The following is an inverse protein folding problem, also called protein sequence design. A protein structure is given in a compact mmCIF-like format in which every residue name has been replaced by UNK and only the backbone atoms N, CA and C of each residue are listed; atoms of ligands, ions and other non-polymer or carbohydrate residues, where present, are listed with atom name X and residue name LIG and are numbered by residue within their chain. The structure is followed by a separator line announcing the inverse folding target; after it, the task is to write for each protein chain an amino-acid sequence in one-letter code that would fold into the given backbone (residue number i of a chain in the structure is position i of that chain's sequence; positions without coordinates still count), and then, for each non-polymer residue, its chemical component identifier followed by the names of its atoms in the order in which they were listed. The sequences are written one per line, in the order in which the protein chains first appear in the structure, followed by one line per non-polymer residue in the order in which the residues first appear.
data_IF_459840566024
#
_entry.id   IF_459840566024
#
_cell.length_a   1.000
_cell.length_b   1.000
_cell.length_c   1.000
_cell.angle_alpha   90.00
_cell.angle_beta   90.00
_cell.angle_gamma   90.00
#
_symmetry.space_group_name_H-M   'P 1'
#
loop_
_entity.id
_entity.type
_entity.pdbx_description
1 polymer ?
#
# COMPACT_ATOMS: atom_id res chain seq x y z
N UNK A 1 60.69 -73.58 17.18
CA UNK A 1 59.98 -73.65 17.89
C UNK A 1 58.89 -72.62 18.31
N UNK A 2 57.82 -71.87 17.70
CA UNK A 2 57.19 -71.11 17.79
C UNK A 2 57.16 -70.05 16.78
N UNK A 3 56.26 -69.71 15.62
CA UNK A 3 55.81 -69.30 14.45
C UNK A 3 55.35 -67.71 15.05
N UNK A 4 54.94 -66.83 14.41
CA UNK A 4 54.00 -65.46 14.19
C UNK A 4 54.74 -64.83 12.74
N UNK A 5 53.08 -65.05 12.29
CA UNK A 5 53.67 -64.24 10.62
C UNK A 5 53.50 -62.69 10.73
N UNK A 6 53.61 -61.91 9.77
CA UNK A 6 53.51 -60.53 9.66
C UNK A 6 52.50 -59.58 9.81
N UNK A 7 52.41 -58.58 10.89
CA UNK A 7 51.54 -58.03 10.72
C UNK A 7 51.96 -56.46 10.10
N UNK A 8 50.67 -56.49 8.57
CA UNK A 8 50.80 -55.17 8.04
C UNK A 8 49.90 -54.20 8.85
N UNK A 9 50.38 -52.99 9.00
CA UNK A 9 49.16 -51.71 9.23
C UNK A 9 49.38 -50.77 8.49
N UNK A 10 48.23 -51.04 7.84
CA UNK A 10 47.83 -49.43 6.80
C UNK A 10 47.19 -49.16 7.60
N UNK A 11 48.02 -47.54 8.35
CA UNK A 11 46.70 -46.55 8.69
C UNK A 11 46.32 -45.19 7.60
N UNK A 12 45.25 -45.88 7.66
CA UNK A 12 43.84 -44.97 7.00
C UNK A 12 43.40 -44.17 7.85
N UNK A 13 43.18 -42.91 7.22
CA UNK A 13 41.94 -42.11 7.90
C UNK A 13 42.64 -41.12 9.54
N UNK A 14 42.33 -40.20 9.65
CA UNK A 14 41.24 -39.19 8.97
C UNK A 14 41.71 -37.58 8.71
N UNK A 15 41.65 -37.87 7.21
CA UNK A 15 40.84 -35.85 7.31
C UNK A 15 39.35 -35.97 7.25
N UNK A 16 39.44 -35.61 9.23
CA UNK A 16 37.93 -34.80 8.98
C UNK A 16 37.32 -33.56 8.10
N UNK A 17 37.27 -34.28 6.90
CA UNK A 17 36.09 -33.67 6.56
C UNK A 17 35.01 -33.72 7.09
N UNK A 18 34.52 -32.36 7.91
CA UNK A 18 33.17 -31.61 8.41
C UNK A 18 32.44 -32.04 6.65
N UNK A 19 31.78 -32.92 6.43
CA UNK A 19 30.80 -33.03 5.69
C UNK A 19 29.55 -32.34 7.06
N UNK A 20 29.43 -31.51 6.99
CA UNK A 20 27.99 -30.75 7.73
C UNK A 20 27.49 -31.37 6.51
N UNK A 21 26.17 -32.39 6.94
CA UNK A 21 25.16 -32.23 6.01
C UNK A 21 24.48 -31.49 5.47
N UNK A 22 24.48 -30.61 4.35
CA UNK A 22 23.82 -29.71 3.79
C UNK A 22 22.16 -30.04 4.73
N UNK A 23 21.75 -29.66 5.34
CA UNK A 23 20.48 -29.69 6.26
C UNK A 23 19.24 -29.40 5.01
N UNK A 24 19.45 -29.69 4.16
CA UNK A 24 18.22 -29.37 3.27
C UNK A 24 16.64 -29.26 4.71
N UNK A 25 16.68 -27.93 4.66
CA UNK A 25 15.44 -27.67 6.10
C UNK A 25 14.48 -27.64 4.64
N UNK A 26 13.64 -28.61 4.67
CA UNK A 26 12.44 -28.73 3.83
C UNK A 26 11.37 -27.41 4.37
N UNK A 27 10.99 -26.45 3.13
CA UNK A 27 10.61 -25.47 3.19
C UNK A 27 8.79 -25.54 3.70
N UNK A 28 8.36 -25.24 5.22
CA UNK A 28 7.30 -25.58 5.55
C UNK A 28 6.51 -24.56 5.87
N UNK A 29 4.77 -24.34 5.92
CA UNK A 29 4.00 -23.48 6.19
C UNK A 29 4.43 -23.27 7.57
N UNK A 30 4.71 -24.09 8.20
CA UNK A 30 3.70 -23.98 9.98
C UNK A 30 4.23 -22.77 10.45
N UNK A 31 4.69 -21.81 10.48
CA UNK A 31 5.34 -20.57 10.94
C UNK A 31 4.98 -19.29 9.80
N UNK A 32 4.83 -19.36 8.99
CA UNK A 32 4.25 -18.53 7.75
C UNK A 32 3.15 -17.80 8.60
N UNK A 33 2.45 -18.14 8.83
CA UNK A 33 1.20 -16.75 9.61
C UNK A 33 1.68 -15.94 10.61
N UNK A 34 2.61 -16.72 11.61
CA UNK A 34 3.39 -16.12 12.55
C UNK A 34 4.57 -14.79 12.02
N UNK A 35 4.41 -15.39 11.38
CA UNK A 35 6.31 -14.83 10.54
C UNK A 35 5.18 -13.70 9.58
N UNK A 36 4.15 -13.75 8.71
CA UNK A 36 3.56 -12.51 8.59
C UNK A 36 3.15 -11.79 9.24
N UNK A 37 2.32 -12.11 10.54
CA UNK A 37 1.41 -11.02 11.57
C UNK A 37 2.84 -10.26 12.20
N UNK A 38 4.32 -10.94 12.29
CA UNK A 38 5.18 -10.08 13.31
C UNK A 38 5.55 -9.21 12.14
N UNK A 39 5.93 -9.48 10.67
CA UNK A 39 6.56 -8.61 9.69
C UNK A 39 5.20 -7.31 9.52
N UNK A 40 4.23 -7.82 9.64
CA UNK A 40 3.10 -6.57 9.44
C UNK A 40 2.54 -6.20 10.69
N UNK A 41 3.04 -6.18 11.72
CA UNK A 41 2.27 -6.10 13.37
C UNK A 41 1.91 -4.51 13.17
N UNK A 42 2.26 -3.58 12.63
CA UNK A 42 1.96 -2.50 12.09
C UNK A 42 0.72 -2.19 11.37
N UNK A 43 0.79 -2.74 10.35
CA UNK A 43 -0.17 -3.19 9.21
C UNK A 43 -1.25 -4.72 9.28
N UNK A 44 -2.13 -4.41 10.16
CA UNK A 44 -2.54 -5.70 10.56
C UNK A 44 -3.53 -5.85 8.93
N UNK A 45 -3.61 -5.03 8.39
CA UNK A 45 -4.15 -5.65 6.75
C UNK A 45 -3.87 -6.25 5.93
N UNK A 46 -2.45 -6.36 6.05
CA UNK A 46 -1.50 -7.41 5.22
C UNK A 46 -1.65 -8.64 5.80
N UNK A 47 -1.50 -8.63 6.99
CA UNK A 47 -2.13 -9.94 7.86
C UNK A 47 -3.44 -10.96 6.89
N UNK A 48 -4.45 -10.07 6.79
CA UNK A 48 -5.75 -9.93 6.33
C UNK A 48 -5.74 -10.89 4.94
N UNK A 49 -5.07 -9.83 3.86
CA UNK A 49 -4.35 -10.26 2.74
C UNK A 49 -3.67 -11.47 2.46
N UNK A 50 -2.80 -11.48 3.17
CA UNK A 50 -1.99 -12.93 3.09
C UNK A 50 -3.02 -14.13 3.61
N UNK A 51 -3.83 -13.53 4.08
CA UNK A 51 -4.72 -15.39 4.59
C UNK A 51 -5.84 -15.09 3.36
N UNK A 52 -6.10 -14.08 3.08
CA UNK A 52 -7.18 -14.32 1.65
C UNK A 52 -6.58 -14.54 0.63
N UNK A 53 -5.21 -14.47 0.11
CA UNK A 53 -4.48 -14.37 -1.02
C UNK A 53 -4.12 -16.19 -1.18
N UNK A 54 -3.81 -16.64 0.32
CA UNK A 54 -3.25 -18.41 0.16
C UNK A 54 -3.03 -19.05 1.64
N UNK A 55 -3.96 -18.32 2.19
CA UNK A 55 -4.07 -18.83 3.74
C UNK A 55 -3.00 -19.20 4.24
N UNK A 56 -2.33 -18.30 4.03
CA UNK A 56 -0.60 -17.95 5.15
C UNK A 56 0.32 -19.65 4.27
N UNK A 57 0.18 -19.97 2.95
CA UNK A 57 1.08 -20.24 2.50
C UNK A 57 1.66 -19.74 1.63
N UNK A 58 3.11 -19.76 1.36
CA UNK A 58 4.17 -19.14 0.99
C UNK A 58 4.80 -20.24 0.09
N UNK A 59 4.85 -21.91 0.57
CA UNK A 59 5.13 -22.99 -0.21
C UNK A 59 4.19 -23.86 -0.54
N UNK A 60 4.64 -24.81 -1.65
CA UNK A 60 3.87 -25.97 -2.29
C UNK A 60 4.94 -26.94 -2.13
N UNK A 61 4.40 -28.24 -3.21
CA UNK A 61 5.11 -29.25 -2.86
C UNK A 61 6.56 -29.26 -3.10
N UNK A 62 7.00 -28.31 -4.00
CA UNK A 62 8.17 -28.41 -4.80
C UNK A 62 8.51 -27.10 -4.65
N UNK A 63 8.51 -26.27 -3.87
CA UNK A 63 9.16 -25.07 -3.96
C UNK A 63 7.98 -24.12 -3.54
N UNK A 64 8.06 -22.68 -4.06
CA UNK A 64 6.83 -21.42 -3.69
C UNK A 64 5.82 -21.95 -4.26
N UNK A 65 4.56 -21.81 -3.65
CA UNK A 65 3.02 -21.61 -4.03
C UNK A 65 2.97 -21.07 -5.53
N UNK A 66 2.60 -21.31 -5.96
CA UNK A 66 1.99 -21.44 -7.29
C UNK A 66 0.74 -21.63 -7.42
N UNK A 67 -0.11 -20.24 -7.39
CA UNK A 67 -1.69 -20.18 -7.46
C UNK A 67 -2.06 -19.33 -8.90
N UNK A 68 -3.62 -19.23 -8.65
CA UNK A 68 -3.98 -17.96 -9.42
C UNK A 68 -4.66 -18.73 -10.43
N UNK A 69 -5.32 -18.52 -11.81
CA UNK A 69 -5.38 -18.89 -12.85
C UNK A 69 -4.07 -19.17 -13.51
N UNK A 70 -3.48 -20.23 -14.26
CA UNK A 70 -2.19 -20.14 -14.94
C UNK A 70 -1.07 -20.71 -13.77
N UNK A 71 -1.64 -20.72 -12.74
CA UNK A 71 -0.36 -20.39 -11.99
C UNK A 71 0.86 -19.68 -11.89
N UNK A 72 0.67 -18.44 -12.63
CA UNK A 72 1.34 -17.31 -12.04
C UNK A 72 1.70 -16.54 -10.98
N UNK A 73 0.81 -17.05 -9.76
CA UNK A 73 0.92 -15.96 -8.62
C UNK A 73 1.44 -16.74 -7.52
N UNK A 74 2.28 -15.91 -6.87
CA UNK A 74 3.99 -16.52 -6.48
C UNK A 74 3.56 -16.22 -5.10
N UNK A 75 3.54 -17.45 -4.11
CA UNK A 75 3.64 -17.09 -2.55
C UNK A 75 2.67 -16.83 -1.63
N UNK A 76 2.86 -15.93 -0.45
CA UNK A 76 1.93 -15.95 0.66
C UNK A 76 0.89 -14.43 0.44
N UNK A 77 1.01 -13.51 -0.91
CA UNK A 77 1.04 -12.27 -1.46
C UNK A 77 0.18 -12.87 -2.61
N UNK A 78 0.77 -14.13 -3.06
CA UNK A 78 -0.11 -14.02 -4.54
C UNK A 78 0.63 -13.49 -5.41
N UNK A 79 1.55 -13.10 -5.58
CA UNK A 79 2.75 -11.85 -6.21
C UNK A 79 2.57 -12.11 -7.61
N UNK A 80 2.18 -11.52 -8.71
CA UNK A 80 2.27 -12.01 -10.52
C UNK A 80 3.73 -11.93 -10.63
N UNK A 81 3.91 -13.32 -11.28
CA UNK A 81 5.45 -13.58 -11.34
C UNK A 81 6.74 -13.23 -12.62
N UNK A 82 5.45 -13.22 -13.49
CA UNK A 82 5.90 -12.36 -15.04
C UNK A 82 6.04 -10.40 -14.94
N UNK A 83 4.84 -9.99 -14.29
CA UNK A 83 5.17 -8.64 -14.19
C UNK A 83 6.52 -7.99 -12.74
N UNK A 84 6.81 -9.02 -11.33
CA UNK A 84 7.40 -8.53 -10.65
C UNK A 84 8.70 -9.22 -10.34
N UNK A 85 8.81 -10.15 -10.87
CA UNK A 85 9.79 -10.96 -10.74
C UNK A 85 11.17 -11.03 -10.74
N UNK A 86 11.45 -10.11 -11.74
CA UNK A 86 13.06 -9.90 -12.09
C UNK A 86 13.28 -8.10 -11.02
N UNK A 87 11.98 -7.09 -11.32
CA UNK A 87 12.16 -5.92 -10.63
C UNK A 87 12.15 -6.17 -8.92
N UNK A 88 11.73 -7.57 -8.40
CA UNK A 88 11.86 -7.41 -7.12
C UNK A 88 13.30 -8.15 -7.12
N UNK A 89 14.18 -9.16 -7.96
CA UNK A 89 14.96 -9.37 -7.54
C UNK A 89 15.95 -8.81 -7.93
N UNK A 90 16.33 -7.41 -9.11
CA UNK A 90 17.00 -6.68 -9.25
C UNK A 90 17.35 -5.59 -7.62
N UNK A 91 16.46 -5.55 -6.50
CA UNK A 91 16.53 -5.02 -5.51
C UNK A 91 17.00 -5.93 -4.64
N UNK A 92 16.83 -7.32 -4.94
CA UNK A 92 17.64 -8.35 -3.23
C UNK A 92 16.64 -8.85 -3.02
N UNK A 93 15.46 -8.54 -3.18
CA UNK A 93 13.87 -9.71 -3.05
C UNK A 93 13.61 -10.64 -4.05
N UNK A 94 13.25 -11.81 -3.50
CA UNK A 94 13.14 -13.17 -4.19
C UNK A 94 11.80 -13.58 -3.90
N UNK A 95 11.14 -12.83 -4.57
CA UNK A 95 9.39 -13.18 -4.66
C UNK A 95 9.15 -14.49 -4.22
N UNK A 96 10.19 -15.36 -4.28
CA UNK A 96 10.06 -17.57 -4.29
C UNK A 96 10.35 -17.77 -2.76
N UNK A 97 10.82 -16.94 -2.15
CA UNK A 97 11.27 -17.25 -0.97
C UNK A 97 10.28 -16.28 -0.14
N UNK A 98 9.97 -16.73 1.17
CA UNK A 98 9.16 -16.26 2.14
C UNK A 98 10.08 -14.81 2.22
N UNK A 99 10.86 -14.15 2.97
CA UNK A 99 11.31 -13.51 3.20
C UNK A 99 11.39 -12.16 2.21
N UNK A 100 11.72 -12.43 0.41
CA UNK A 100 11.64 -11.99 -0.12
C UNK A 100 9.66 -11.59 -0.74
N UNK A 101 8.75 -12.57 -0.63
CA UNK A 101 7.84 -12.36 -0.77
C UNK A 101 7.25 -11.12 0.02
N UNK A 102 7.45 -11.29 1.69
CA UNK A 102 7.33 -10.52 2.59
C UNK A 102 7.64 -8.82 2.21
N UNK A 103 9.16 -8.64 1.88
CA UNK A 103 9.61 -7.62 1.36
C UNK A 103 9.22 -6.99 0.34
N UNK A 104 8.78 -7.51 -0.40
CA UNK A 104 7.76 -7.39 -1.92
C UNK A 104 6.39 -6.75 -1.72
N UNK A 105 5.88 -8.17 -1.11
CA UNK A 105 4.10 -7.02 -0.83
C UNK A 105 4.53 -5.94 0.34
N UNK A 106 5.76 -5.62 1.31
CA UNK A 106 5.48 -4.23 1.59
C UNK A 106 6.03 -3.33 0.93
N UNK A 107 7.07 -3.96 -0.20
CA UNK A 107 7.65 -2.46 -0.91
C UNK A 107 5.74 -2.06 -1.98
N UNK A 108 5.23 -3.18 -2.53
CA UNK A 108 3.63 -2.88 -3.35
C UNK A 108 3.13 -2.01 -2.16
N UNK A 109 3.35 -2.23 -0.68
CA UNK A 109 2.03 -1.48 -0.13
C UNK A 109 2.55 -0.38 0.21
N UNK A 110 3.57 -0.01 0.40
CA UNK A 110 4.55 1.51 0.29
C UNK A 110 4.11 2.29 -0.79
N UNK A 111 4.13 1.46 -1.77
CA UNK A 111 3.80 2.29 -2.91
C UNK A 111 2.10 2.65 -3.67
N UNK A 112 1.06 1.30 -3.19
CA UNK A 112 0.09 1.54 -3.83
C UNK A 112 -0.80 1.50 -2.75
N UNK A 113 -0.64 1.04 -1.65
CA UNK A 113 -1.40 0.49 -0.68
C UNK A 113 -2.12 -0.81 -0.78
N UNK A 114 -3.06 -1.48 -0.57
CA UNK A 114 -4.03 -2.35 -0.71
C UNK A 114 -4.36 -2.72 -2.17
N UNK A 115 -3.97 -1.70 -3.08
CA UNK A 115 -4.49 -1.85 -4.51
C UNK A 115 -3.93 -3.12 -5.08
N UNK A 116 -2.95 -3.57 -5.22
CA UNK A 116 -2.60 -4.90 -6.15
C UNK A 116 -3.25 -6.30 -5.59
N UNK A 117 -3.99 -5.78 -4.40
CA UNK A 117 -5.12 -7.45 -3.85
C UNK A 117 -6.46 -6.66 -3.43
N UNK A 118 -7.09 -5.98 -4.47
CA UNK A 118 -8.12 -5.49 -4.82
C UNK A 118 -9.46 -6.57 -5.48
N UNK A 119 -8.83 -7.47 -6.26
CA UNK A 119 -10.11 -8.51 -6.48
C UNK A 119 -9.97 -9.90 -4.96
N UNK A 120 -9.53 -9.39 -4.04
CA UNK A 120 -9.80 -10.32 -2.67
C UNK A 120 -10.12 -9.35 -1.92
N UNK A 121 -10.68 -8.14 -2.08
CA UNK A 121 -10.68 -7.36 -1.07
C UNK A 121 -12.29 -7.34 -0.07
N UNK A 122 -13.54 -8.17 -1.07
CA UNK A 122 -14.24 -8.86 0.02
C UNK A 122 -13.96 -9.65 1.01
N UNK A 123 -13.22 -10.34 0.93
CA UNK A 123 -12.47 -11.36 1.86
C UNK A 123 -11.84 -10.61 3.26
N UNK A 124 -11.21 -9.65 2.86
CA UNK A 124 -10.29 -8.53 3.91
C UNK A 124 -10.76 -7.49 4.68
N UNK A 125 -11.79 -6.66 3.54
CA UNK A 125 -11.77 -5.58 4.07
C UNK A 125 -12.77 -5.30 5.42
N UNK A 126 -13.92 -6.23 5.36
CA UNK A 126 -14.56 -7.10 6.43
C UNK A 126 -13.91 -7.15 7.69
N UNK A 127 -12.35 -7.49 7.51
CA UNK A 127 -11.92 -8.33 9.03
C UNK A 127 -11.71 -7.44 9.96
N UNK A 128 -12.01 -7.72 11.30
CA UNK A 128 -11.59 -6.88 12.46
C UNK A 128 -9.99 -6.22 11.91
N UNK A 129 -9.62 -5.19 11.99
CA UNK A 129 -8.64 -5.05 12.64
C UNK A 129 -8.08 -4.79 13.59
N UNK A 130 -7.07 -5.73 13.91
CA UNK A 130 -6.91 -5.61 15.30
C UNK A 130 -6.20 -4.73 15.43
N UNK A 131 -6.54 -4.05 17.03
CA UNK A 131 -5.90 -3.01 16.97
C UNK A 131 -3.92 -2.53 16.69
N UNK A 132 -3.73 -1.79 16.15
CA UNK A 132 -2.26 -1.86 16.06
C UNK A 132 -1.71 -1.20 16.95
N UNK A 133 -1.10 -2.22 17.98
CA UNK A 133 -0.44 -1.56 19.16
C UNK A 133 0.60 -0.60 18.89
N UNK A 134 0.65 0.89 18.86
CA UNK A 134 1.27 1.86 18.88
C UNK A 134 2.91 1.55 18.96
N UNK A 135 3.92 1.18 18.06
CA UNK A 135 5.66 1.11 18.58
C UNK A 135 5.81 2.55 18.93
N UNK A 136 6.04 2.75 20.54
CA UNK A 136 7.25 3.28 20.93
C UNK A 136 8.48 3.38 19.97
N UNK A 137 8.22 3.76 19.01
CA UNK A 137 9.61 4.77 18.42
C UNK A 137 10.57 4.94 19.52
N UNK A 138 11.44 4.33 20.08
CA UNK A 138 12.80 4.18 20.87
C UNK A 138 13.34 4.90 19.74
N UNK A 139 13.23 6.68 19.62
CA UNK A 139 14.13 6.91 18.94
C UNK A 139 15.42 7.28 19.71
N UNK A 140 16.63 6.46 19.00
CA UNK A 140 17.70 6.53 19.28
C UNK A 140 18.24 8.24 19.23
N UNK A 141 18.55 8.36 20.29
CA UNK A 141 18.70 10.23 20.62
C UNK A 141 20.30 10.34 19.73
N UNK A 142 20.37 11.02 18.77
CA UNK A 142 21.60 11.83 19.12
C UNK A 142 21.10 13.38 18.05
N UNK A 143 21.14 14.60 18.61
CA UNK A 143 20.35 15.77 18.83
C UNK A 143 21.77 16.58 17.76
N UNK A 144 21.36 17.38 16.61
CA UNK A 144 22.19 18.64 15.64
C UNK A 144 21.32 19.05 14.56
N UNK A 145 20.38 19.63 14.69
CA UNK A 145 20.14 21.29 15.30
C UNK A 145 19.47 22.28 14.36
N UNK A 146 18.76 22.99 15.40
CA UNK A 146 17.73 23.74 14.46
C UNK A 146 17.93 24.51 13.28
N UNK A 147 17.40 24.68 12.47
CA UNK A 147 16.86 25.42 11.24
C UNK A 147 15.27 25.88 11.40
N UNK A 148 14.95 27.25 10.85
CA UNK A 148 13.65 27.37 10.86
C UNK A 148 12.95 26.92 9.73
N UNK A 149 11.64 25.83 9.86
CA UNK A 149 11.08 25.36 9.08
C UNK A 149 10.32 26.58 8.20
N UNK A 150 11.15 27.65 6.99
CA UNK A 150 10.04 28.30 6.21
C UNK A 150 9.02 27.31 5.94
N UNK A 151 8.42 27.61 6.05
CA UNK A 151 6.87 27.75 5.48
C UNK A 151 6.76 28.14 3.74
N UNK A 152 6.63 26.70 2.77
CA UNK A 152 6.15 26.75 1.43
C UNK A 152 5.39 25.14 1.24
N UNK A 153 4.71 25.21 1.75
CA UNK A 153 3.30 24.03 1.51
C UNK A 153 2.06 25.12 1.92
N UNK A 154 1.72 25.78 0.39
CA UNK A 154 0.47 26.17 -0.03
C UNK A 154 -0.31 25.34 -0.55
N UNK A 155 -0.08 23.91 -0.95
CA UNK A 155 -1.01 22.81 -1.63
C UNK A 155 -1.00 21.70 -0.38
N UNK A 156 -2.63 21.56 0.21
CA UNK A 156 -2.71 20.80 1.51
C UNK A 156 -2.42 19.27 0.58
N UNK A 157 -1.16 18.60 1.69
CA UNK A 157 -0.58 17.27 1.24
C UNK A 157 -1.68 16.14 0.51
N UNK A 158 -1.82 15.81 -0.53
CA UNK A 158 -2.07 14.64 -1.23
C UNK A 158 -2.10 13.61 0.00
N UNK A 159 -3.23 13.03 0.63
CA UNK A 159 -3.02 12.22 1.88
C UNK A 159 -3.31 10.49 1.23
N UNK A 160 -4.61 10.81 -0.06
CA UNK A 160 -4.74 9.52 -0.96
C UNK A 160 -4.30 9.40 -2.30
N UNK A 161 -4.13 8.05 -2.83
CA UNK A 161 -4.19 7.81 -4.58
C UNK A 161 -5.44 8.29 -4.99
N UNK A 162 -5.62 8.67 -6.07
CA UNK A 162 -6.33 9.36 -6.95
C UNK A 162 -6.86 8.63 -8.24
N UNK A 163 -7.88 7.78 -8.34
CA UNK A 163 -8.31 7.16 -9.73
C UNK A 163 -9.32 7.74 -10.39
N UNK A 164 -9.40 6.75 -11.31
CA UNK A 164 -11.19 7.11 -12.22
C UNK A 164 -11.94 6.58 -11.20
N UNK A 165 -13.21 7.89 -11.38
CA UNK A 165 -14.47 7.03 -10.79
C UNK A 165 -14.18 8.14 -9.23
N UNK A 166 -13.59 8.45 -8.69
CA UNK A 166 -13.46 9.21 -7.14
C UNK A 166 -13.83 10.57 -7.52
N UNK A 167 -14.47 10.68 -6.18
CA UNK A 167 -15.19 12.25 -6.18
C UNK A 167 -14.42 12.74 -4.67
N UNK A 168 -13.63 13.41 -4.84
CA UNK A 168 -13.12 14.84 -3.57
C UNK A 168 -12.59 15.63 -4.04
N UNK A 169 -12.33 16.26 -2.66
CA UNK A 169 -11.63 17.57 -2.67
C UNK A 169 -9.78 17.72 -3.02
N UNK A 170 -9.70 16.03 -2.70
CA UNK A 170 -8.15 16.40 -3.71
C UNK A 170 -7.90 15.93 -4.88
N UNK A 171 -8.89 15.05 -5.83
CA UNK A 171 -9.05 15.31 -7.43
C UNK A 171 -9.05 17.33 -7.45
N UNK A 172 -9.77 17.82 -7.09
CA UNK A 172 -10.08 19.68 -6.91
C UNK A 172 -8.66 19.75 -6.98
N UNK A 173 -7.80 19.48 -6.06
CA UNK A 173 -6.47 19.91 -5.73
C UNK A 173 -5.77 19.26 -6.86
N UNK A 174 -5.40 18.24 -7.39
CA UNK A 174 -4.68 17.92 -8.53
C UNK A 174 -4.93 18.65 -9.78
N UNK A 175 -6.34 18.18 -10.25
CA UNK A 175 -6.85 19.51 -11.27
C UNK A 175 -6.18 20.99 -11.57
N UNK A 176 -6.14 21.63 -10.19
CA UNK A 176 -5.55 23.14 -10.01
C UNK A 176 -4.13 23.01 -10.42
N UNK A 177 -3.54 21.90 -9.86
CA UNK A 177 -2.13 21.89 -10.17
C UNK A 177 -1.76 21.28 -11.82
N UNK A 178 -2.27 20.40 -12.04
CA UNK A 178 -2.39 19.88 -13.86
C UNK A 178 -2.76 20.87 -14.73
N UNK A 179 -3.99 21.78 -14.19
CA UNK A 179 -4.07 23.35 -15.47
C UNK A 179 -2.66 23.91 -15.13
N UNK A 180 -2.53 24.34 -14.04
CA UNK A 180 -1.21 25.62 -13.53
C UNK A 180 0.22 25.16 -14.21
N UNK A 181 0.40 23.66 -14.18
CA UNK A 181 1.82 23.02 -14.81
C UNK A 181 1.83 22.59 -16.27
N UNK A 182 0.69 23.54 -16.69
CA UNK A 182 0.94 23.28 -18.24
C UNK A 182 -0.08 21.85 -18.94
N UNK A 183 -0.53 20.89 -18.12
CA UNK A 183 -1.13 20.06 -18.22
C UNK A 183 -3.06 19.80 -18.06
N UNK A 184 -3.42 20.86 -18.80
CA UNK A 184 -4.48 21.36 -18.83
C UNK A 184 -5.48 19.88 -19.36
N UNK A 185 -6.54 19.95 -18.25
CA UNK A 185 -7.28 18.86 -18.39
C UNK A 185 -8.44 19.50 -19.74
N UNK A 186 -8.94 20.68 -19.95
CA UNK A 186 -9.90 21.07 -20.92
C UNK A 186 -9.82 22.86 -20.75
N UNK A 187 -9.96 23.10 -21.90
CA UNK A 187 -9.63 24.89 -22.21
C UNK A 187 -11.09 25.62 -21.73
N UNK A 188 -12.08 25.09 -21.39
CA UNK A 188 -13.26 25.83 -21.13
C UNK A 188 -14.36 24.18 -20.18
N UNK A 189 -15.48 24.84 -19.80
CA UNK A 189 -15.88 24.15 -19.01
C UNK A 189 -16.13 23.43 -17.76
N UNK A 190 -16.53 22.21 -17.00
CA UNK A 190 -16.15 21.71 -15.93
C UNK A 190 -14.47 20.86 -16.00
N UNK A 191 -13.76 21.13 -15.06
CA UNK A 191 -12.27 20.88 -15.54
C UNK A 191 -11.27 21.67 -15.35
N UNK A 192 -12.07 22.54 -16.55
CA UNK A 192 -10.92 24.13 -16.93
C UNK A 192 -10.68 24.63 -16.10
N UNK A 193 -9.46 25.45 -16.11
CA UNK A 193 -9.01 26.16 -15.42
C UNK A 193 -9.53 27.25 -14.77
N UNK A 194 -9.92 27.31 -13.29
CA UNK A 194 -10.56 27.91 -12.40
C UNK A 194 -12.44 27.76 -12.35
N UNK A 195 -12.23 26.50 -13.13
CA UNK A 195 -13.69 25.81 -13.05
C UNK A 195 -13.58 24.19 -12.45
N UNK A 196 -12.32 24.23 -11.88
CA UNK A 196 -12.31 22.47 -11.19
C UNK A 196 -13.17 21.86 -10.54
N UNK A 197 -13.25 20.72 -10.85
CA UNK A 197 -13.97 19.39 -10.03
C UNK A 197 -13.80 18.98 -9.36
N UNK A 198 -14.46 18.19 -8.55
CA UNK A 198 -14.03 17.21 -7.73
C UNK A 198 -13.55 16.07 -7.65
N UNK A 199 -14.17 15.63 -9.53
CA UNK A 199 -14.20 14.41 -9.93
C UNK A 199 -13.55 14.03 -11.14
N UNK A 200 -12.70 12.95 -10.70
CA UNK A 200 -11.74 11.88 -11.57
C UNK A 200 -11.98 11.51 -12.42
N UNK A 201 -12.62 12.01 -13.87
CA UNK A 201 -13.01 11.78 -14.45
C UNK A 201 -11.79 11.06 -16.12
N UNK A 202 -12.76 11.13 -17.27
CA UNK A 202 -11.44 10.44 -18.40
C UNK A 202 -10.94 11.94 -18.96
N UNK A 203 -10.84 12.75 -18.52
CA UNK A 203 -10.32 13.95 -19.06
C UNK A 203 -9.16 14.41 -18.02
N UNK A 204 -9.53 14.43 -16.89
CA UNK A 204 -8.46 14.33 -15.51
C UNK A 204 -7.66 13.26 -15.86
N UNK A 205 -7.52 12.04 -15.96
CA UNK A 205 -7.03 10.72 -16.21
C UNK A 205 -5.61 10.75 -17.51
N UNK A 206 -6.82 11.61 -18.21
CA UNK A 206 -6.19 12.09 -19.61
C UNK A 206 -4.60 12.85 -18.97
N UNK A 207 -4.91 14.10 -18.63
CA UNK A 207 -4.09 14.83 -17.67
C UNK A 207 -2.79 14.72 -17.09
N UNK A 208 -3.51 13.66 -16.02
CA UNK A 208 -2.27 12.68 -15.53
C UNK A 208 -1.30 11.58 -15.99
N UNK A 209 -1.70 11.43 -16.97
CA UNK A 209 -1.35 10.16 -18.53
C UNK A 209 -0.37 11.72 -18.85
N UNK A 210 -1.12 12.53 -19.46
CA UNK A 210 0.40 13.50 -19.89
C UNK A 210 1.53 14.02 -18.76
N UNK A 211 0.57 14.37 -17.68
CA UNK A 211 2.21 14.79 -16.48
C UNK A 211 3.30 13.24 -16.51
N UNK A 212 2.60 12.29 -16.32
CA UNK A 212 3.58 10.88 -15.82
C UNK A 212 4.43 10.94 -16.76
N UNK A 213 3.82 10.65 -18.10
CA UNK A 213 4.91 11.00 -19.40
C UNK A 213 5.95 11.66 -19.45
N UNK A 214 5.56 13.23 -19.65
CA UNK A 214 6.55 14.32 -19.15
C UNK A 214 7.30 13.91 -17.98
N UNK A 215 7.04 13.86 -17.18
CA UNK A 215 7.70 13.17 -15.84
C UNK A 215 8.51 12.43 -15.74
N UNK A 216 9.10 11.36 -16.56
CA UNK A 216 9.35 10.26 -16.89
C UNK A 216 9.13 9.30 -16.08
N UNK A 217 7.52 9.27 -15.53
CA UNK A 217 7.10 8.26 -14.57
C UNK A 217 6.42 6.80 -15.07
N UNK A 218 5.90 7.02 -16.44
CA UNK A 218 4.72 6.01 -17.03
C UNK A 218 4.43 6.59 -18.51
N UNK A 219 4.80 6.20 -19.90
CA UNK A 219 4.31 6.20 -20.47
C UNK A 219 3.47 5.82 -21.80
N UNK A 220 3.20 4.34 -20.90
CA UNK A 220 2.07 3.20 -22.35
C UNK A 220 1.59 2.38 -20.72
N UNK A 221 1.11 1.55 -21.29
CA UNK A 221 -0.26 0.72 -20.56
C UNK A 221 -1.64 1.57 -19.92
N UNK A 222 -2.22 0.55 -18.25
CA UNK A 222 -2.97 1.24 -18.12
C UNK A 222 -2.67 1.58 -16.58
N UNK A 223 -4.16 1.79 -16.14
CA UNK A 223 -3.67 2.11 -14.59
C UNK A 223 -3.54 1.11 -13.89
N UNK A 224 -4.01 -0.24 -14.48
CA UNK A 224 -3.86 -1.11 -13.21
C UNK A 224 -2.73 -2.17 -13.85
N UNK A 225 -2.09 -2.10 -14.97
CA UNK A 225 -0.83 -2.48 -14.83
C UNK A 225 0.53 -2.06 -14.79
N UNK A 226 0.48 -0.50 -15.43
CA UNK A 226 1.55 0.57 -15.23
C UNK A 226 1.26 1.27 -14.53
N UNK A 227 0.15 1.79 -14.03
CA UNK A 227 -0.04 2.73 -12.83
C UNK A 227 -0.47 4.08 -14.34
N UNK A 228 -0.38 3.62 -15.18
CA UNK A 228 -0.98 4.98 -16.30
C UNK A 228 -2.05 5.54 -16.56
N UNK A 229 -2.30 6.78 -16.02
CA UNK A 229 -3.38 7.63 -15.82
C UNK A 229 -3.47 7.88 -14.14
N UNK A 230 -3.38 7.08 -13.39
CA UNK A 230 -3.56 6.75 -11.74
C UNK A 230 -2.66 7.90 -11.01
N UNK A 231 -3.30 8.41 -10.31
CA UNK A 231 -2.12 9.55 -9.32
C UNK A 231 -1.97 8.45 -8.24
N UNK A 232 -1.19 8.01 -8.03
CA UNK A 232 -0.20 7.39 -7.23
C UNK A 232 0.85 8.01 -6.62
N UNK A 233 1.93 7.24 -5.62
CA UNK A 233 2.73 7.32 -5.03
C UNK A 233 3.71 8.29 -5.88
N UNK A 234 4.10 7.58 -7.12
CA UNK A 234 5.34 8.08 -8.31
C UNK A 234 4.77 9.55 -8.37
N UNK A 235 3.88 9.29 -9.13
CA UNK A 235 2.45 10.95 -9.35
C UNK A 235 3.03 11.82 -8.10
N UNK A 236 2.34 11.52 -7.19
CA UNK A 236 2.30 12.33 -5.95
C UNK A 236 3.84 12.97 -5.82
N UNK A 237 4.79 11.83 -5.64
CA UNK A 237 6.25 12.28 -5.10
C UNK A 237 6.75 13.62 -6.47
N UNK A 238 6.27 12.99 -7.91
CA UNK A 238 6.66 13.98 -8.77
C UNK A 238 6.46 15.24 -8.84
N UNK A 239 4.81 15.34 -8.41
CA UNK A 239 4.26 16.41 -8.08
C UNK A 239 5.01 17.62 -6.91
N UNK A 240 5.52 17.08 -6.16
CA UNK A 240 5.74 17.56 -4.52
C UNK A 240 7.21 18.26 -5.38
N UNK A 241 7.85 17.64 -5.98
CA UNK A 241 9.83 17.52 -6.68
C UNK A 241 9.07 18.83 -8.18
N UNK A 242 7.77 18.95 -8.74
CA UNK A 242 8.20 20.02 -9.34
C UNK A 242 8.17 21.31 -8.79
N UNK A 243 9.26 22.15 -9.08
CA UNK A 243 9.70 23.54 -8.47
C UNK A 243 8.18 24.49 -9.10
N UNK A 244 7.70 24.58 -7.91
CA UNK A 244 5.98 25.86 -8.04
C UNK A 244 6.42 26.57 -8.52
N UNK A 245 6.12 27.39 -10.05
CA UNK A 245 6.64 28.87 -10.45
C UNK A 245 4.94 29.15 -9.29
N UNK A 246 5.68 29.79 -8.40
CA UNK A 246 5.02 30.52 -7.74
C UNK A 246 3.95 31.85 -8.32
N UNK A 247 4.54 32.34 -9.70
CA UNK A 247 3.99 33.39 -10.34
C UNK A 247 2.62 33.30 -11.21
N UNK A 248 2.66 31.70 -11.45
CA UNK A 248 1.57 31.07 -12.39
C UNK A 248 0.54 30.67 -11.53
N UNK A 249 0.47 30.67 -10.51
CA UNK A 249 -0.90 30.36 -9.65
C UNK A 249 -1.21 31.35 -9.01
N UNK A 250 -2.84 32.05 -10.17
CA UNK A 250 -3.41 33.32 -9.65
C UNK A 250 -3.32 32.95 -8.09
N UNK A 251 -3.47 34.25 -7.15
CA UNK A 251 -3.25 34.49 -5.76
C UNK A 251 -4.89 34.10 -5.79
N UNK A 252 -4.74 32.96 -4.41
CA UNK A 252 -5.66 32.39 -4.12
C UNK A 252 -6.71 33.21 -3.72
N UNK A 253 -7.33 33.66 -4.22
CA UNK A 253 -9.06 34.97 -3.17
C UNK A 253 -9.53 33.71 -2.64
N UNK A 254 -9.22 33.18 -1.52
CA UNK A 254 -9.85 33.41 -0.06
C UNK A 254 -11.66 34.27 -0.18
N UNK A 255 -12.18 34.21 -1.22
CA UNK A 255 -13.69 34.22 -1.26
C UNK A 255 -14.23 33.40 -0.87
N UNK A 256 -14.54 33.39 0.79
CA UNK A 256 -15.07 32.25 1.80
C UNK A 256 -16.30 32.32 0.55
N UNK A 257 -16.63 31.02 -0.37
CA UNK A 257 -17.85 30.86 0.02
C UNK A 257 -17.92 29.57 0.83
N UNK A 258 -17.88 29.88 2.20
CA UNK A 258 -18.47 28.95 3.43
C UNK A 258 -19.53 28.00 2.75
N UNK A 259 -19.43 27.30 2.77
CA UNK A 259 -19.97 25.81 3.35
C UNK A 259 -20.43 26.55 4.87
N UNK A 260 -21.31 26.18 5.18
CA UNK A 260 -21.79 26.84 6.93
C UNK A 260 -21.11 26.28 7.26
N UNK A 261 -20.73 27.30 8.77
CA UNK A 261 -19.79 27.11 9.40
C UNK A 261 -19.73 25.75 10.48
N UNK A 262 -19.22 24.72 10.65
CA UNK A 262 -19.43 23.53 11.15
C UNK A 262 -19.45 23.96 12.66
N UNK A 263 -21.06 23.85 13.48
CA UNK A 263 -21.21 24.31 14.69
C UNK A 263 -21.53 23.55 15.94
N UNK A 264 -20.44 23.37 16.40
CA UNK A 264 -20.62 22.32 17.81
C UNK A 264 -21.73 22.18 18.28
N UNK A 265 -22.84 22.98 18.58
CA UNK A 265 -24.05 23.49 19.39
C UNK A 265 -24.67 22.27 18.73
N UNK A 266 -24.67 22.63 16.67
CA UNK A 266 -25.63 21.62 16.52
C UNK A 266 -25.42 20.60 16.03
N UNK A 267 -24.00 20.24 16.38
CA UNK A 267 -23.90 18.33 16.63
C UNK A 267 -23.96 17.89 17.51
N UNK A 268 -24.19 18.58 18.78
CA UNK A 268 -24.59 18.03 20.13
C UNK A 268 -26.21 18.05 20.03
N UNK A 269 -26.79 19.03 19.50
CA UNK A 269 -28.22 18.69 18.58
C UNK A 269 -28.35 17.33 18.26
N UNK A 270 -27.78 17.30 16.92
CA UNK A 270 -28.28 16.25 16.12
C UNK A 270 -27.94 15.26 17.02
N UNK A 271 -26.57 15.05 17.91
CA UNK A 271 -26.57 13.22 18.34
C UNK A 271 -27.52 13.72 19.89
N UNK A 272 -27.87 14.69 20.62
CA UNK A 272 -29.34 14.24 21.51
C UNK A 272 -30.11 14.24 20.75
N UNK A 273 -30.59 14.66 19.43
CA UNK A 273 -31.89 13.93 18.55
C UNK A 273 -31.97 12.11 18.27
N UNK A 274 -30.55 12.36 17.73
CA UNK A 274 -30.66 10.51 17.11
C UNK A 274 -30.60 9.93 18.71
N UNK A 275 -30.14 10.42 19.97
CA UNK A 275 -29.79 9.67 21.16
C UNK A 275 -31.81 9.53 21.35
N UNK A 276 -32.34 10.98 21.54
CA UNK A 276 -33.80 10.82 21.66
C UNK A 276 -34.60 9.65 20.52
N UNK A 277 -34.63 9.60 19.57
CA UNK A 277 -34.87 8.77 18.43
C UNK A 277 -34.97 7.27 18.84
N UNK A 278 -33.43 6.70 19.30
CA UNK A 278 -33.14 5.59 19.89
C UNK A 278 -33.70 5.28 20.83
N UNK A 279 -34.17 5.90 21.66
CA UNK A 279 -35.32 5.53 23.32
C UNK A 279 -36.63 5.45 22.73
N UNK A 280 -36.65 6.44 21.94
CA UNK A 280 -38.36 6.31 21.10
C UNK A 280 -38.58 5.03 20.26
N UNK A 281 -37.47 4.78 19.76
CA UNK A 281 -37.52 3.53 19.12
C UNK A 281 -37.80 2.20 20.15
N UNK A 282 -36.91 2.55 21.32
CA UNK A 282 -37.04 1.15 22.05
C UNK A 282 -38.11 0.99 22.89
N UNK A 283 -38.92 2.17 23.00
CA UNK A 283 -40.49 2.40 23.60
C UNK A 283 -41.47 1.82 22.63
N UNK A 284 -41.01 2.26 21.67
CA UNK A 284 -42.23 2.06 20.39
C UNK A 284 -42.25 -0.18 19.79
N UNK A 285 -40.90 -0.77 20.29
CA UNK A 285 -40.06 -1.99 19.90
C UNK A 285 -41.40 -2.74 21.66
N UNK A 286 -41.17 -1.95 22.90
CA UNK A 286 -41.57 -2.60 24.14
C UNK A 286 -43.73 -2.61 23.67
N UNK A 287 -43.96 -1.23 23.41
CA UNK A 287 -45.32 -1.24 22.96
C UNK A 287 -46.41 -2.19 22.19
N UNK A 288 -45.38 -2.82 20.98
CA UNK A 288 -45.30 -3.51 20.49
C UNK A 288 -45.77 -5.24 20.37
N UNK A 289 -44.33 -5.29 21.50
CA UNK A 289 -44.65 -6.59 22.11
C UNK A 289 -45.59 -6.55 23.21
N UNK A 290 -46.84 -5.96 23.90
CA UNK A 290 -47.03 -5.47 24.76
C UNK A 290 -48.56 -5.22 24.13
N UNK A 291 -48.79 -5.78 23.27
CA UNK A 291 -50.33 -6.14 22.33
C UNK A 291 -50.41 -7.44 22.00
#
# INVERSE_FOLDING_TARGET
MGARGPTVAIGFSAALLLLAPLLSFAQSNDDVEARVRAYFADVPVMANIAKCESEFRQFGASGALHGGMGGSMIGVFQIHEDVHADYAKERGMDIYSLDGNLAYAQHLYEKEGTTPWDSSASCWEGMALASATPRIVTANPNPLGDAPMIVNQIIPPFTSNLSMGMENAEVQTLQRFLNGAGFTIIESGPGSPGNETTRFGALTRAAVMKFQCAKGIVCDGDERSTGYGYFGARTRAALLATPQDLSLIPPINFAATSSPPYRPEQQDEVMRLQAQIVELTKVLATLMQSR
#
